data_IF_300404629818
#
_entry.id   IF_300404629818
#
_cell.length_a   1.000
_cell.length_b   1.000
_cell.length_c   1.000
_cell.angle_alpha   90.00
_cell.angle_beta   90.00
_cell.angle_gamma   90.00
#
_symmetry.space_group_name_H-M   'P 1'
#
loop_
_entity.id
_entity.type
_entity.pdbx_description
1 polymer ?
#
# COMPACT_ATOMS: atom_id res chain seq x y z
N UNK A 1 15.02 20.82 7.90
CA UNK A 1 15.26 21.49 7.56
C UNK A 1 17.44 21.63 7.63
N UNK A 2 17.66 21.33 6.21
CA UNK A 2 19.07 21.20 6.37
C UNK A 2 19.73 22.61 6.70
N UNK A 3 20.00 22.81 7.50
CA UNK A 3 20.97 24.11 7.76
C UNK A 3 22.34 24.16 7.25
N UNK A 4 22.28 25.06 6.09
CA UNK A 4 23.92 24.86 5.75
C UNK A 4 24.69 25.90 6.69
N UNK A 5 25.23 24.81 7.84
CA UNK A 5 26.39 25.46 8.50
C UNK A 5 28.01 24.46 8.39
N UNK A 6 28.73 25.04 8.00
CA UNK A 6 30.25 23.94 7.40
C UNK A 6 30.70 23.49 8.45
N UNK A 7 29.65 21.85 8.17
CA UNK A 7 30.56 20.56 8.55
C UNK A 7 29.61 19.45 7.93
N UNK A 8 30.92 18.87 6.55
CA UNK A 8 30.13 17.60 6.16
C UNK A 8 29.89 16.94 7.02
N UNK A 9 28.42 16.82 6.89
CA UNK A 9 27.36 15.48 7.06
C UNK A 9 27.65 14.43 6.12
N UNK A 10 28.09 13.28 6.08
CA UNK A 10 28.14 12.47 4.83
C UNK A 10 26.21 11.93 4.31
N UNK A 11 25.66 12.71 3.37
CA UNK A 11 24.28 12.51 3.57
C UNK A 11 24.30 11.05 3.11
N UNK A 12 24.70 10.37 2.80
CA UNK A 12 24.47 8.78 3.18
C UNK A 12 23.62 8.40 3.79
N UNK A 13 22.34 8.03 3.29
CA UNK A 13 21.08 8.04 4.08
C UNK A 13 20.91 6.60 3.16
N UNK A 14 21.40 5.36 3.45
CA UNK A 14 21.39 3.95 2.69
C UNK A 14 20.27 3.79 2.56
N UNK A 15 18.72 3.90 2.08
CA UNK A 15 17.51 3.80 2.26
C UNK A 15 17.10 2.29 1.76
N UNK A 16 16.93 1.04 2.38
CA UNK A 16 16.50 -0.03 2.33
C UNK A 16 15.08 -0.11 1.99
N UNK A 17 14.61 -0.78 1.38
CA UNK A 17 12.71 -0.81 1.18
C UNK A 17 12.40 -2.68 0.91
N UNK A 18 12.13 -2.89 1.69
CA UNK A 18 11.07 -4.41 1.82
C UNK A 18 9.84 -4.29 1.21
N UNK A 19 9.41 -4.95 -0.33
CA UNK A 19 8.57 -4.98 -0.94
C UNK A 19 7.99 -6.56 -0.95
N UNK A 20 6.52 -6.31 -1.02
CA UNK A 20 5.90 -7.72 -1.48
C UNK A 20 4.80 -7.47 -2.60
N UNK A 21 3.91 -8.00 -3.16
CA UNK A 21 2.46 -8.55 -3.77
C UNK A 21 1.75 -8.75 -3.31
N UNK A 22 -0.01 -8.85 -3.47
CA UNK A 22 -0.47 -9.34 -3.20
C UNK A 22 -1.75 -9.04 -4.53
N UNK A 23 -2.15 -10.05 -5.02
CA UNK A 23 -3.42 -9.99 -6.54
C UNK A 23 -4.68 -9.93 -5.67
N UNK A 24 -5.54 -9.03 -6.34
CA UNK A 24 -6.96 -9.35 -5.60
C UNK A 24 -8.00 -9.31 -6.56
N UNK A 25 -9.63 -10.24 -6.17
CA UNK A 25 -10.62 -10.27 -6.54
C UNK A 25 -11.54 -10.44 -5.91
N UNK A 26 -12.63 -11.35 -6.32
CA UNK A 26 -13.18 -12.32 -5.31
C UNK A 26 -12.22 -13.30 -3.51
N UNK A 27 -10.92 -13.30 -4.28
CA UNK A 27 -9.83 -14.12 -3.89
C UNK A 27 -8.67 -13.05 -3.33
N UNK A 28 -7.59 -13.79 -2.78
CA UNK A 28 -6.46 -12.83 -2.33
C UNK A 28 -5.62 -14.15 -3.13
N UNK A 29 -4.49 -13.47 -3.42
CA UNK A 29 -3.05 -14.50 -4.20
C UNK A 29 -1.75 -13.45 -3.60
N UNK A 30 -1.58 -14.34 -3.09
CA UNK A 30 0.15 -13.55 -2.12
C UNK A 30 1.23 -14.13 -3.41
N UNK A 31 1.54 -12.89 -4.20
CA UNK A 31 2.13 -13.47 -5.58
C UNK A 31 3.52 -13.24 -4.80
N UNK A 32 4.02 -12.40 -3.70
CA UNK A 32 5.15 -12.29 -3.21
C UNK A 32 5.07 -12.30 -1.69
N UNK A 33 6.07 -12.45 -1.00
CA UNK A 33 6.08 -11.67 0.58
C UNK A 33 6.94 -10.87 0.80
N UNK A 34 7.30 -9.79 1.89
CA UNK A 34 7.71 -8.98 1.76
C UNK A 34 9.47 -9.62 1.96
N UNK A 35 10.11 -8.89 0.83
CA UNK A 35 11.71 -9.06 0.86
C UNK A 35 12.43 -7.64 0.34
N UNK A 36 13.59 -7.93 0.42
CA UNK A 36 14.27 -6.97 0.33
C UNK A 36 14.88 -6.66 -0.81
N UNK A 37 13.94 -5.74 -1.11
CA UNK A 37 14.34 -4.68 -2.90
C UNK A 37 15.75 -4.49 -3.20
N UNK A 38 16.31 -4.15 -2.77
CA UNK A 38 18.02 -4.29 -2.66
C UNK A 38 18.94 -5.48 -3.17
N UNK A 39 18.42 -6.88 -2.83
CA UNK A 39 18.54 -8.10 -3.60
C UNK A 39 17.56 -8.77 -3.98
N UNK A 40 16.64 -8.47 -3.87
CA UNK A 40 15.05 -9.53 -4.78
C UNK A 40 14.72 -8.79 -5.42
N UNK A 41 15.15 -7.62 -6.23
CA UNK A 41 14.34 -7.21 -6.68
C UNK A 41 14.14 -7.84 -8.76
N UNK A 42 14.89 -8.38 -9.07
CA UNK A 42 14.42 -9.07 -10.40
C UNK A 42 13.74 -10.10 -10.07
N UNK A 43 13.19 -10.89 -9.11
CA UNK A 43 12.56 -11.71 -8.68
C UNK A 43 11.17 -11.05 -8.48
N UNK A 44 11.01 -10.01 -6.98
CA UNK A 44 9.94 -9.46 -7.69
C UNK A 44 9.36 -9.07 -8.90
N UNK A 45 9.76 -8.43 -9.72
CA UNK A 45 9.72 -7.59 -10.97
C UNK A 45 9.23 -9.49 -11.95
N UNK A 46 9.72 -10.36 -11.85
CA UNK A 46 9.19 -11.66 -12.33
C UNK A 46 7.86 -12.23 -11.87
N UNK A 47 7.71 -12.19 -10.93
CA UNK A 47 6.64 -12.46 -10.42
C UNK A 47 5.67 -11.67 -10.35
N UNK A 48 5.62 -10.29 -10.32
CA UNK A 48 4.68 -9.29 -11.12
C UNK A 48 4.02 -9.50 -12.29
N UNK A 49 4.95 -9.59 -12.83
CA UNK A 49 4.89 -10.24 -14.59
C UNK A 49 4.26 -11.35 -14.87
N UNK A 50 4.42 -12.27 -14.40
CA UNK A 50 3.50 -13.82 -13.89
C UNK A 50 2.00 -13.34 -13.45
N UNK A 51 1.73 -12.12 -12.85
CA UNK A 51 0.37 -12.11 -12.84
C UNK A 51 -0.53 -12.22 -13.75
N UNK A 52 -1.63 -13.38 -13.90
CA UNK A 52 -2.49 -13.19 -14.19
C UNK A 52 -3.81 -12.57 -14.10
N UNK A 53 -4.74 -11.86 -14.81
CA UNK A 53 -6.44 -11.90 -14.30
C UNK A 53 -7.06 -12.81 -14.34
N UNK A 54 -7.27 -12.63 -12.68
CA UNK A 54 -8.08 -13.65 -12.42
C UNK A 54 -9.86 -13.38 -12.20
N UNK A 55 -10.32 -12.08 -12.53
CA UNK A 55 -11.28 -11.75 -12.84
C UNK A 55 -12.10 -11.80 -11.71
N UNK A 56 -13.11 -11.33 -11.49
CA UNK A 56 -14.70 -11.49 -10.64
C UNK A 56 -14.26 -10.97 -9.62
N UNK A 57 -15.41 -9.60 -9.00
CA UNK A 57 -15.70 -8.75 -7.87
C UNK A 57 -14.26 -8.02 -7.71
N UNK A 58 -14.14 -7.69 -6.37
CA UNK A 58 -12.76 -6.46 -6.39
C UNK A 58 -13.30 -6.43 -4.68
N UNK A 59 -13.05 -7.66 -3.79
CA UNK A 59 -12.50 -7.55 -2.28
C UNK A 59 -11.25 -6.57 -1.89
N UNK A 60 -11.53 -5.29 -1.81
CA UNK A 60 -10.52 -4.45 -1.35
C UNK A 60 -10.63 -4.44 -0.25
N UNK A 61 -11.30 -4.35 0.43
CA UNK A 61 -11.59 -4.68 2.20
C UNK A 61 -10.91 -5.61 2.57
N UNK A 62 -10.79 -6.75 2.19
CA UNK A 62 -10.22 -7.91 2.45
C UNK A 62 -8.66 -7.82 1.91
N UNK A 63 -8.53 -7.60 0.53
CA UNK A 63 -7.01 -6.94 0.41
C UNK A 63 -6.01 -6.47 1.44
N UNK A 64 -6.66 -5.21 1.39
CA UNK A 64 -5.96 -4.39 2.49
C UNK A 64 -5.87 -5.34 3.97
N UNK A 65 -6.88 -5.77 4.45
CA UNK A 65 -6.67 -6.76 5.71
C UNK A 65 -5.66 -7.51 5.67
N UNK A 66 -5.50 -8.61 4.51
CA UNK A 66 -4.05 -9.25 4.34
C UNK A 66 -3.28 -8.56 3.79
N UNK A 67 -3.03 -7.51 3.18
CA UNK A 67 -1.57 -6.94 3.29
C UNK A 67 -1.03 -6.50 4.79
N UNK A 68 -2.05 -6.13 5.54
CA UNK A 68 -1.90 -5.36 7.09
C UNK A 68 -1.00 -6.58 7.68
N UNK A 69 -1.86 -7.80 7.46
CA UNK A 69 -1.00 -8.63 8.50
C UNK A 69 0.11 -9.38 7.58
N UNK A 70 0.58 -9.42 6.63
CA UNK A 70 1.82 -9.52 5.48
C UNK A 70 3.00 -8.55 6.03
N UNK A 71 2.63 -7.26 6.25
CA UNK A 71 3.45 -6.25 7.07
C UNK A 71 3.69 -6.21 8.29
N UNK A 72 2.80 -6.98 8.98
CA UNK A 72 2.91 -6.69 10.41
C UNK A 72 3.72 -8.66 10.88
N UNK A 73 3.72 -9.32 10.11
CA UNK A 73 4.32 -10.52 9.87
C UNK A 73 5.76 -10.55 9.86
N UNK A 74 6.31 -9.74 8.12
CA UNK A 74 7.30 -9.91 7.80
C UNK A 74 7.69 -8.22 8.12
N UNK A 75 7.35 -7.36 8.68
CA UNK A 75 8.26 -6.19 8.58
C UNK A 75 8.47 -6.44 10.32
N UNK A 76 9.81 -5.02 10.41
CA UNK A 76 10.41 -4.93 11.44
C UNK A 76 9.26 -4.33 12.63
N UNK A 77 9.02 -4.66 13.86
CA UNK A 77 7.92 -5.02 14.69
C UNK A 77 7.62 -3.46 15.15
N UNK A 78 8.71 -2.27 15.25
CA UNK A 78 8.62 -1.31 15.67
C UNK A 78 9.27 0.19 15.29
N UNK A 79 10.05 0.10 14.56
CA UNK A 79 10.55 1.81 13.29
C UNK A 79 10.18 1.56 12.23
N UNK A 80 9.49 0.64 11.23
CA UNK A 80 9.77 0.93 9.73
C UNK A 80 8.30 2.02 9.08
N UNK A 81 8.82 2.31 8.53
CA UNK A 81 7.44 3.28 7.61
C UNK A 81 6.83 2.22 6.89
N UNK A 82 5.27 1.84 7.04
CA UNK A 82 4.55 1.11 6.35
C UNK A 82 3.79 1.46 5.62
N UNK A 83 3.28 0.84 4.37
CA UNK A 83 3.12 1.33 3.23
C UNK A 83 1.85 0.48 2.40
N UNK A 84 0.77 0.59 2.22
CA UNK A 84 -0.05 -0.07 1.09
C UNK A 84 -0.21 0.83 -0.01
N UNK A 85 0.17 0.43 -1.24
CA UNK A 85 -0.32 1.00 -2.54
C UNK A 85 -1.52 -0.24 -2.96
N UNK A 86 -2.81 0.62 -2.96
CA UNK A 86 -3.86 -0.26 -3.80
C UNK A 86 -4.09 0.31 -5.29
N UNK A 87 -3.83 -0.68 -6.50
CA UNK A 87 -4.00 -0.46 -7.50
C UNK A 87 -5.59 -1.02 -7.78
N UNK A 88 -5.99 -0.26 -8.36
CA UNK A 88 -7.63 -0.57 -8.85
C UNK A 88 -8.22 0.10 -10.17
N UNK A 89 -9.09 -0.35 -10.93
CA UNK A 89 -9.55 0.19 -12.14
C UNK A 89 -10.85 0.66 -12.09
N UNK A 90 -11.55 0.74 -10.58
CA UNK A 90 -12.56 1.33 -9.75
C UNK A 90 -13.99 0.28 -9.77
N UNK A 91 -15.29 1.11 -8.66
CA UNK A 91 -16.01 0.63 -8.11
C UNK A 91 -16.51 -1.02 -7.80
N UNK A 92 -16.54 -1.25 -6.71
CA UNK A 92 -17.34 -2.33 -6.60
C UNK A 92 -18.53 -2.75 -6.91
N UNK A 93 -19.17 -3.27 -7.96
CA UNK A 93 -20.42 -3.40 -8.05
C UNK A 93 -21.66 -2.54 -7.63
N UNK A 94 -22.38 -2.08 -7.85
CA UNK A 94 -23.41 -1.37 -6.69
C UNK A 94 -24.33 -2.44 -6.26
N UNK A 95 -24.61 -2.39 -4.92
CA UNK A 95 -25.28 -3.78 -4.23
C UNK A 95 -24.08 -4.50 -3.81
N UNK A 96 -22.76 -4.53 -4.06
CA UNK A 96 -21.70 -5.46 -3.44
C UNK A 96 -21.92 -5.55 -1.93
N UNK A 97 -21.88 -6.23 -1.19
CA UNK A 97 -21.36 -5.73 0.44
C UNK A 97 -20.11 -6.64 0.41
N UNK A 98 -19.09 -5.65 1.02
CA UNK A 98 -17.81 -5.32 1.32
C UNK A 98 -17.58 -7.03 2.56
N UNK A 99 -17.16 -8.35 1.84
CA UNK A 99 -17.50 -9.50 2.48
C UNK A 99 -16.31 -9.19 3.96
N UNK A 100 -15.28 -8.19 4.31
CA UNK A 100 -14.65 -8.14 5.31
C UNK A 100 -14.79 -7.15 6.08
N UNK A 101 -15.84 -6.50 6.20
CA UNK A 101 -16.31 -5.52 6.97
C UNK A 101 -16.23 -4.33 6.69
N UNK A 102 -15.89 -4.02 5.56
CA UNK A 102 -16.19 -2.55 4.92
C UNK A 102 -14.78 -2.36 4.52
N UNK A 103 -14.57 -1.32 3.55
CA UNK A 103 -13.53 -0.69 3.42
C UNK A 103 -13.15 0.89 4.24
N UNK A 104 -13.84 1.20 5.36
CA UNK A 104 -13.74 2.17 6.16
C UNK A 104 -13.10 1.56 7.66
N UNK A 105 -13.64 0.21 7.58
CA UNK A 105 -12.69 -0.48 8.62
C UNK A 105 -11.94 -0.79 8.69
N UNK A 106 -11.37 -1.12 7.71
CA UNK A 106 -9.99 -1.97 7.29
C UNK A 106 -9.28 -0.81 6.80
N UNK A 107 -9.49 1.10 6.27
CA UNK A 107 -8.94 1.44 6.79
C UNK A 107 -8.84 2.20 8.05
N UNK A 108 -9.36 1.85 8.71
CA UNK A 108 -8.96 2.44 10.23
C UNK A 108 -8.24 1.34 11.01
N UNK A 109 -8.36 0.03 10.73
CA UNK A 109 -7.33 -1.08 10.94
C UNK A 109 -5.72 -0.82 11.07
N UNK A 110 -5.85 -0.33 9.41
CA UNK A 110 -4.31 0.33 8.67
C UNK A 110 -3.76 1.26 9.83
N UNK A 111 -4.89 2.01 9.98
CA UNK A 111 -4.08 3.35 10.89
C UNK A 111 -3.81 2.98 12.32
N UNK A 112 -4.46 1.96 12.48
CA UNK A 112 -3.95 1.56 14.34
C UNK A 112 -2.72 1.15 14.25
N UNK A 113 -2.27 0.08 12.67
CA UNK A 113 -0.95 -0.37 12.83
C UNK A 113 -0.37 0.46 12.15
N UNK A 114 -0.42 1.58 11.99
CA UNK A 114 0.76 2.52 11.54
C UNK A 114 1.30 2.61 10.14
N UNK A 115 -0.11 1.97 9.20
CA UNK A 115 0.04 1.71 7.51
C UNK A 115 -0.53 2.60 6.95
N UNK A 116 0.32 3.08 6.21
CA UNK A 116 -0.38 4.56 5.16
C UNK A 116 -0.74 3.71 4.17
N UNK A 117 -2.20 3.62 3.41
CA UNK A 117 -2.75 3.40 2.66
C UNK A 117 -2.97 4.32 1.45
N UNK A 118 -2.38 4.26 0.29
CA UNK A 118 -2.65 4.67 -0.93
C UNK A 118 -3.36 4.19 -2.06
N UNK A 119 -4.36 4.74 -2.91
CA UNK A 119 -4.90 4.58 -4.04
C UNK A 119 -4.12 4.78 -5.12
N UNK A 120 -4.32 4.12 -6.16
CA UNK A 120 -4.14 4.67 -7.55
C UNK A 120 -5.28 4.10 -8.61
N UNK A 121 -5.92 4.70 -8.73
CA UNK A 121 -7.65 4.24 -10.07
C UNK A 121 -6.71 4.52 -11.20
N UNK A 122 -7.26 2.92 -11.91
CA UNK A 122 -6.62 2.63 -13.05
C UNK A 122 -8.11 2.63 -14.10
N UNK A 123 -8.20 3.96 -14.86
CA UNK A 123 -9.46 4.03 -15.71
C UNK A 123 -9.28 4.32 -16.94
N UNK A 124 -9.51 3.45 -18.02
CA UNK A 124 -9.20 3.96 -19.44
C UNK A 124 -9.97 4.63 -19.95
N UNK A 125 -10.64 5.08 -19.54
CA UNK A 125 -11.71 6.48 -19.92
C UNK A 125 -12.03 7.04 -19.07
N UNK A 126 -11.74 8.69 -19.36
CA UNK A 126 -12.04 9.57 -18.36
C UNK A 126 -13.43 10.45 -18.55
N UNK A 127 -13.55 9.30 -17.25
CA UNK A 127 -15.00 9.76 -16.63
C UNK A 127 -14.57 10.21 -15.25
N UNK A 128 -14.99 11.16 -14.91
CA UNK A 128 -13.60 11.22 -13.31
C UNK A 128 -15.76 11.44 -12.81
N UNK A 129 -16.29 10.55 -12.46
CA UNK A 129 -17.29 10.26 -11.88
C UNK A 129 -17.37 9.91 -10.96
N UNK A 130 -16.83 10.70 -10.05
CA UNK A 130 -16.97 10.30 -8.22
C UNK A 130 -16.56 9.10 -7.70
N UNK A 131 -15.01 9.22 -8.72
CA UNK A 131 -13.87 8.06 -7.66
C UNK A 131 -13.85 8.79 -6.53
N UNK A 132 -14.49 9.11 -5.46
CA UNK A 132 -14.17 9.76 -4.20
C UNK A 132 -13.63 7.66 -3.36
N UNK A 133 -12.62 7.73 -3.95
CA UNK A 133 -11.85 7.22 -2.35
C UNK A 133 -10.98 8.49 -2.23
N UNK A 134 -11.52 9.19 -1.39
CA UNK A 134 -11.68 10.01 -0.16
C UNK A 134 -10.36 9.14 0.47
N UNK A 135 -9.17 9.07 0.05
CA UNK A 135 -8.05 8.98 0.61
C UNK A 135 -8.62 9.87 1.91
N UNK A 136 -8.74 9.03 3.11
CA UNK A 136 -8.67 9.46 4.23
C UNK A 136 -7.41 9.94 5.14
N UNK A 137 -7.04 10.82 4.32
CA UNK A 137 -6.17 12.06 4.51
C UNK A 137 -6.98 13.05 5.39
N UNK A 138 -7.06 12.92 6.50
CA UNK A 138 -6.10 13.81 7.46
C UNK A 138 -5.05 13.58 8.38
N UNK A 139 -4.22 13.32 7.17
CA UNK A 139 -2.85 13.22 7.33
C UNK A 139 -2.32 14.73 6.78
N UNK A 140 -2.75 15.67 8.25
CA UNK A 140 -1.84 16.54 7.98
C UNK A 140 -0.09 16.03 8.61
N UNK A 141 0.06 15.88 7.02
CA UNK A 141 1.86 15.58 7.44
C UNK A 141 2.71 17.31 8.05
N UNK A 142 2.31 17.30 9.35
CA UNK A 142 2.94 17.69 10.26
C UNK A 142 4.25 17.38 10.03
N UNK A 143 5.14 18.19 9.16
CA UNK A 143 6.54 17.52 9.20
C UNK A 143 6.94 18.64 9.91
N UNK A 144 7.19 18.16 11.59
CA UNK A 144 8.25 18.78 12.72
C UNK A 144 9.31 18.60 12.17
N UNK A 145 10.22 19.73 11.65
CA UNK A 145 11.91 19.74 11.52
C UNK A 145 11.95 20.50 13.25
N UNK A 146 12.33 19.73 13.82
CA UNK A 146 12.83 19.82 15.00
C UNK A 146 14.14 20.73 14.89
N UNK A 147 13.84 22.22 15.05
CA UNK A 147 15.57 23.13 14.69
C UNK A 147 16.36 22.33 16.10
#
# INVERSE_FOLDING_TARGET
MCVVVARRQPCDRSLTWNSGALHYSDEIILVRQLSDVATERQALISDIKGISYIGKGTHTDCAIKRGIAELLIGGSHYQENKYIVVVTDGHPLTGYKEPCGGLQEAANEARQHGVKVFSVAISPDQEVRHTQMHIYTHAHVHTHVST
#
